data_IF_971564769219
#
_entry.id   IF_971564769219
#
_cell.length_a   1.000
_cell.length_b   1.000
_cell.length_c   1.000
_cell.angle_alpha   90.00
_cell.angle_beta   90.00
_cell.angle_gamma   90.00
#
_symmetry.space_group_name_H-M   'P 1'
#
loop_
_entity.id
_entity.type
_entity.pdbx_description
1 polymer ?
#
# COMPACT_ATOMS: atom_id res chain seq x y z
N UNK A 1 -6.00 -9.84 23.49
CA UNK A 1 -5.79 -10.21 22.31
C UNK A 1 -5.29 -9.50 21.62
N UNK A 2 -4.31 -9.07 21.14
CA UNK A 2 -3.20 -8.27 19.98
C UNK A 2 -4.33 -7.89 18.49
N UNK A 3 -5.04 -7.21 18.07
CA UNK A 3 -5.48 -6.77 16.64
C UNK A 3 -4.22 -7.73 15.69
N UNK A 4 -4.61 -8.53 14.99
CA UNK A 4 -3.66 -8.67 13.91
C UNK A 4 -4.03 -8.22 12.48
N UNK A 5 -2.95 -8.34 11.43
CA UNK A 5 -3.25 -8.32 10.49
C UNK A 5 -3.49 -9.49 9.89
N UNK A 6 -5.01 -9.25 8.82
CA UNK A 6 -5.12 -10.62 8.13
C UNK A 6 -5.26 -10.46 6.73
N UNK A 7 -3.79 -10.72 6.01
CA UNK A 7 -3.48 -10.97 4.64
C UNK A 7 -4.10 -10.99 3.98
N UNK A 8 -4.83 -12.42 3.89
CA UNK A 8 -5.75 -12.91 2.91
C UNK A 8 -7.16 -12.24 3.04
N UNK A 9 -7.25 -11.05 3.84
CA UNK A 9 -7.88 -10.40 3.76
C UNK A 9 -7.95 -9.03 3.25
N UNK A 10 -6.87 -8.50 3.25
CA UNK A 10 -6.24 -7.62 2.44
C UNK A 10 -6.25 -7.81 0.98
N UNK A 11 -5.72 -8.96 0.40
CA UNK A 11 -5.42 -9.47 -1.00
C UNK A 11 -6.80 -9.67 -1.48
N UNK A 12 -7.91 -10.51 -0.92
CA UNK A 12 -9.03 -10.55 -1.37
C UNK A 12 -10.04 -9.60 -1.48
N UNK A 13 -9.98 -8.01 -0.42
CA UNK A 13 -10.04 -6.80 -0.74
C UNK A 13 -9.87 -6.56 -2.69
N UNK A 14 -8.07 -6.74 -2.40
CA UNK A 14 -7.46 -6.60 -3.77
C UNK A 14 -7.77 -6.48 -4.94
N UNK A 15 -8.33 -7.90 -4.71
CA UNK A 15 -8.66 -9.00 -5.92
C UNK A 15 -10.54 -8.68 -6.46
N UNK A 16 -11.02 -8.29 -5.38
CA UNK A 16 -12.26 -7.63 -5.70
C UNK A 16 -12.25 -6.19 -6.02
N UNK A 17 -11.85 -5.38 -5.77
CA UNK A 17 -11.71 -3.84 -6.65
C UNK A 17 -10.72 -3.69 -7.47
N UNK A 18 -9.69 -4.27 -8.12
CA UNK A 18 -8.28 -3.80 -8.82
C UNK A 18 -9.00 -3.18 -10.07
N UNK A 19 -10.25 -3.51 -10.44
CA UNK A 19 -10.88 -2.30 -12.02
C UNK A 19 -11.99 -1.61 -11.48
N UNK A 20 -12.24 -1.22 -10.39
CA UNK A 20 -13.55 -0.47 -10.01
C UNK A 20 -13.56 -0.21 -8.66
N UNK A 21 -13.70 1.28 -8.22
CA UNK A 21 -13.56 2.17 -7.21
C UNK A 21 -14.99 1.48 -6.19
N UNK A 22 -14.22 1.39 -4.88
CA UNK A 22 -15.31 1.36 -3.71
C UNK A 22 -16.19 2.23 -3.19
N UNK A 23 -17.71 2.40 -3.37
CA UNK A 23 -18.59 3.53 -3.36
C UNK A 23 -18.42 3.93 -1.60
N UNK A 24 -18.11 2.95 -0.93
CA UNK A 24 -17.70 3.61 0.49
C UNK A 24 -16.70 4.46 0.76
N UNK A 25 -15.99 4.81 -0.25
CA UNK A 25 -14.49 5.39 -0.09
C UNK A 25 -14.56 6.59 -0.56
N UNK A 26 -13.87 7.77 -0.65
CA UNK A 26 -13.83 8.99 -1.68
C UNK A 26 -12.99 8.37 -2.86
N UNK A 27 -13.34 8.85 -3.93
CA UNK A 27 -12.56 8.95 -4.90
C UNK A 27 -11.90 9.75 -5.66
N UNK A 28 -10.65 9.22 -5.99
CA UNK A 28 -9.84 10.25 -6.46
C UNK A 28 -8.92 9.81 -7.95
N UNK A 29 -8.51 10.51 -8.74
CA UNK A 29 -8.02 10.71 -9.83
C UNK A 29 -6.79 10.08 -10.09
N UNK A 30 -6.04 9.90 -8.67
CA UNK A 30 -4.62 9.53 -8.61
C UNK A 30 -5.06 8.20 -7.40
N UNK A 31 -5.15 7.56 -7.23
CA UNK A 31 -6.05 6.21 -6.42
C UNK A 31 -5.26 5.32 -5.94
N UNK A 32 -3.54 4.71 -6.01
CA UNK A 32 -2.97 4.18 -6.02
C UNK A 32 -3.20 4.19 -4.01
N UNK A 33 -2.75 5.05 -3.72
CA UNK A 33 -2.82 5.49 -1.60
C UNK A 33 -4.03 4.66 -1.44
N UNK A 34 -4.71 5.17 -1.82
CA UNK A 34 -6.32 5.27 -1.20
C UNK A 34 -7.04 3.73 -1.23
N UNK A 35 -7.01 2.96 -2.74
CA UNK A 35 -6.64 1.88 -3.06
C UNK A 35 -6.09 1.22 -1.99
N UNK A 36 -4.21 1.32 -1.68
CA UNK A 36 -3.55 0.28 -0.78
C UNK A 36 -4.22 0.57 0.75
N UNK A 37 -4.59 1.60 0.89
CA UNK A 37 -5.21 1.99 2.36
C UNK A 37 -6.77 1.20 2.57
N UNK A 38 -7.27 0.75 2.06
CA UNK A 38 -8.58 0.53 1.55
C UNK A 38 -8.08 -1.23 1.82
N UNK A 39 -7.53 -1.68 0.95
CA UNK A 39 -6.92 -3.24 1.58
C UNK A 39 -6.05 -3.75 2.84
N UNK A 40 -5.60 -2.39 3.50
CA UNK A 40 -4.96 -2.34 4.50
C UNK A 40 -6.10 -2.57 5.76
N UNK A 41 -6.75 -1.34 5.31
CA UNK A 41 -8.32 -1.88 6.17
C UNK A 41 -9.03 -2.52 6.47
N UNK A 42 -8.63 -3.36 4.94
CA UNK A 42 -9.64 -4.46 4.87
C UNK A 42 -8.74 -5.57 5.51
N UNK A 43 -7.25 -5.64 5.57
CA UNK A 43 -6.84 -6.51 6.56
C UNK A 43 -7.22 -6.12 7.81
N UNK A 44 -7.38 -5.39 8.96
CA UNK A 44 -7.92 -5.38 9.56
C UNK A 44 -6.97 -3.91 10.53
N UNK A 45 -6.11 -3.42 9.67
CA UNK A 45 -5.08 -2.17 10.28
C UNK A 45 -6.13 -1.63 10.96
N UNK A 46 -5.63 -0.46 12.29
CA UNK A 46 -6.36 0.04 12.97
C UNK A 46 -6.03 1.72 12.75
N UNK A 47 -7.02 2.35 12.05
CA UNK A 47 -7.12 3.92 12.09
C UNK A 47 -6.60 4.73 13.23
N UNK A 48 -5.67 5.60 12.58
CA UNK A 48 -4.95 6.97 14.24
C UNK A 48 -4.78 7.94 13.79
N UNK A 49 -5.03 9.05 14.90
CA UNK A 49 -3.84 10.31 14.68
C UNK A 49 -4.76 11.10 13.78
N UNK A 50 -6.48 11.06 13.86
CA UNK A 50 -7.75 12.03 13.24
C UNK A 50 -7.58 12.87 14.64
N UNK A 51 -7.92 14.42 14.33
CA UNK A 51 -8.58 14.61 12.96
C UNK A 51 -7.32 15.34 12.26
N UNK A 52 -5.92 15.09 12.50
CA UNK A 52 -4.48 16.12 11.85
C UNK A 52 -4.51 15.09 10.35
N UNK A 53 -4.51 15.79 9.25
CA UNK A 53 -3.71 15.76 8.26
C UNK A 53 -2.68 15.04 7.94
N UNK A 54 -1.81 15.63 8.45
CA UNK A 54 -0.28 15.50 8.48
C UNK A 54 0.17 14.21 9.75
N UNK A 55 -1.01 14.06 10.57
CA UNK A 55 -0.64 12.77 11.43
C UNK A 55 -1.57 11.78 11.16
N UNK A 56 -0.81 10.56 11.49
CA UNK A 56 -1.18 8.92 12.03
C UNK A 56 -1.76 8.90 10.14
N UNK A 57 -2.87 7.51 10.02
CA UNK A 57 -3.17 6.99 8.77
C UNK A 57 -4.54 6.70 9.30
N UNK A 58 -5.46 7.88 8.60
CA UNK A 58 -6.84 7.39 9.00
C UNK A 58 -7.63 8.29 7.82
N UNK A 59 -9.08 7.69 7.46
CA UNK A 59 -10.39 8.05 7.21
C UNK A 59 -11.40 8.21 7.97
N UNK A 60 -11.83 9.47 8.17
CA UNK A 60 -12.96 9.70 9.21
C UNK A 60 -14.02 10.75 8.09
N UNK A 61 -15.13 10.48 8.33
CA UNK A 61 -16.75 11.74 8.12
C UNK A 61 -16.07 12.18 6.54
N UNK A 62 -15.44 11.87 5.67
CA UNK A 62 -15.34 12.71 4.07
C UNK A 62 -13.76 13.11 4.62
N UNK A 63 -13.20 13.04 5.32
CA UNK A 63 -11.74 13.75 5.82
C UNK A 63 -10.82 12.87 5.80
N UNK A 64 -9.52 12.62 5.58
CA UNK A 64 -8.48 12.24 5.69
C UNK A 64 -6.88 12.31 5.63
N UNK A 65 -5.97 11.55 6.39
CA UNK A 65 -4.49 11.85 6.25
C UNK A 65 -3.85 11.96 4.98
N UNK A 66 -2.84 12.45 5.16
CA UNK A 66 -2.05 12.55 3.60
C UNK A 66 -1.25 11.18 3.29
N UNK A 67 -1.31 10.22 4.79
CA UNK A 67 -0.63 9.06 4.59
C UNK A 67 -2.24 7.92 3.58
N UNK A 68 -3.32 8.38 4.07
CA UNK A 68 -4.43 7.82 3.59
C UNK A 68 -4.37 7.69 1.61
N UNK A 69 -3.78 8.74 1.75
CA UNK A 69 -3.71 8.61 0.19
C UNK A 69 -2.76 9.23 -0.88
N UNK A 70 -1.74 9.56 -0.07
CA UNK A 70 -0.17 10.10 -0.99
C UNK A 70 0.61 8.99 -0.30
N UNK A 71 1.43 8.70 -2.02
CA UNK A 71 2.38 7.24 -1.71
C UNK A 71 3.37 7.49 -1.03
N UNK A 72 3.64 8.68 -1.19
CA UNK A 72 5.24 9.24 -0.59
C UNK A 72 4.93 9.14 1.38
N UNK A 73 3.92 9.89 1.85
CA UNK A 73 3.15 9.79 3.22
C UNK A 73 2.65 8.50 4.07
N UNK A 74 1.92 7.66 3.11
CA UNK A 74 2.14 6.45 3.21
C UNK A 74 3.24 5.55 3.68
N UNK A 75 4.06 5.57 2.91
CA UNK A 75 5.97 4.98 3.25
C UNK A 75 6.48 5.23 4.23
N UNK A 76 6.84 6.52 4.61
CA UNK A 76 7.38 7.48 6.21
C UNK A 76 6.00 6.91 7.03
N UNK A 77 5.73 6.81 7.31
CA UNK A 77 4.02 6.38 8.21
C UNK A 77 4.11 5.40 8.49
N UNK A 78 4.26 4.33 7.38
CA UNK A 78 4.60 2.64 7.75
C UNK A 78 6.26 2.43 8.34
N UNK A 79 7.03 3.39 7.77
CA UNK A 79 8.54 2.88 7.81
C UNK A 79 8.47 3.69 9.72
N UNK A 80 7.71 4.94 9.85
CA UNK A 80 8.03 5.02 11.25
C UNK A 80 6.58 5.26 12.49
N UNK A 81 5.90 4.39 11.97
CA UNK A 81 5.24 4.23 13.00
C UNK A 81 5.42 2.63 14.10
N UNK A 82 5.49 3.19 15.30
CA UNK A 82 5.69 2.21 16.25
C UNK A 82 4.77 1.48 16.82
N UNK A 83 3.41 2.27 16.54
CA UNK A 83 1.77 1.17 17.52
C UNK A 83 0.89 1.10 16.29
N UNK A 84 0.15 -0.16 15.99
CA UNK A 84 -0.94 -0.41 15.14
C UNK A 84 -0.42 -0.52 13.91
N UNK A 85 -0.92 -0.13 12.45
CA UNK A 85 -0.67 -0.14 11.59
C UNK A 85 1.00 0.36 11.40
N UNK A 86 2.32 -0.51 10.96
CA UNK A 86 3.41 -0.47 11.04
C UNK A 86 3.95 -1.31 9.66
N UNK A 87 4.69 -1.05 9.73
CA UNK A 87 5.60 -1.74 8.23
C UNK A 87 7.47 -1.69 8.56
N UNK A 88 7.92 -2.56 7.98
CA UNK A 88 9.81 -2.72 8.17
C UNK A 88 10.13 -2.65 6.18
N UNK A 89 11.45 -2.10 5.98
CA UNK A 89 12.01 -2.08 5.19
C UNK A 89 12.61 -3.09 5.10
N UNK A 90 12.12 -4.55 3.65
CA UNK A 90 12.95 -5.32 3.39
C UNK A 90 14.13 -4.76 2.96
N UNK A 91 14.95 -5.91 2.53
CA UNK A 91 16.18 -5.64 1.62
C UNK A 91 16.11 -6.07 -0.17
N UNK A 92 15.07 -7.27 -0.13
CA UNK A 92 14.80 -7.53 -1.30
C UNK A 92 13.10 -7.69 -1.66
N UNK A 93 12.59 -8.43 -2.82
CA UNK A 93 11.13 -8.65 -3.09
C UNK A 93 10.62 -10.03 -2.56
N UNK A 94 11.67 -10.88 -2.55
CA UNK A 94 11.17 -12.32 -2.15
C UNK A 94 11.16 -12.27 -0.66
N UNK A 95 11.59 -11.15 0.53
CA UNK A 95 11.47 -11.38 1.36
C UNK A 95 9.82 -11.26 1.96
N UNK A 96 8.98 -10.71 0.90
CA UNK A 96 7.59 -9.80 0.68
C UNK A 96 6.58 -10.90 0.64
N UNK A 97 5.63 -11.06 1.84
CA UNK A 97 4.52 -11.72 1.84
C UNK A 97 3.32 -11.21 1.38
N UNK A 98 2.16 -12.04 0.92
CA UNK A 98 0.82 -11.59 1.11
C UNK A 98 0.24 -10.56 1.16
N UNK A 99 -0.18 -9.44 1.02
CA UNK A 99 -0.66 -8.51 1.51
C UNK A 99 0.65 -7.38 2.01
N UNK A 100 1.47 -7.58 1.53
CA UNK A 100 2.91 -6.23 1.59
C UNK A 100 2.91 -5.56 0.62
N UNK A 101 3.24 -4.18 0.89
CA UNK A 101 3.29 -3.53 -0.01
C UNK A 101 4.50 -2.84 -0.16
N UNK A 102 4.67 -2.68 -2.11
CA UNK A 102 5.42 -2.69 -2.54
C UNK A 102 5.46 -0.57 -2.94
N UNK A 103 6.60 0.41 -3.29
CA UNK A 103 6.42 1.93 -3.48
C UNK A 103 7.27 1.60 -4.59
N UNK A 104 6.98 2.47 -5.51
CA UNK A 104 7.88 2.72 -6.85
C UNK A 104 7.79 4.53 -6.33
N UNK A 105 9.72 4.49 -6.69
CA UNK A 105 9.88 6.48 -6.61
C UNK A 105 10.52 6.01 -8.29
N UNK A 106 9.40 6.40 -9.56
CA UNK A 106 9.64 6.03 -10.52
C UNK A 106 11.40 7.01 -11.07
N UNK A 107 11.73 8.21 -10.42
CA UNK A 107 12.18 9.46 -11.39
C UNK A 107 13.88 8.54 -10.52
N UNK A 108 13.76 8.40 -8.94
CA UNK A 108 14.42 7.86 -8.26
C UNK A 108 15.39 9.02 -7.65
N UNK A 109 14.60 9.75 -6.74
CA UNK A 109 14.78 11.46 -6.53
C UNK A 109 14.61 11.19 -4.85
N UNK A 110 14.28 10.06 -4.60
CA UNK A 110 13.62 10.09 -3.09
C UNK A 110 12.20 10.51 -2.89
N UNK A 111 11.75 10.11 -3.58
CA UNK A 111 10.43 11.00 -3.84
C UNK A 111 9.52 9.54 -4.56
N UNK A 112 8.14 8.92 -3.07
CA UNK A 112 7.65 7.69 -3.87
C UNK A 112 6.71 8.30 -4.59
N UNK A 113 5.96 7.72 -5.76
CA UNK A 113 5.26 8.35 -6.80
C UNK A 113 3.88 7.00 -6.42
N UNK A 114 4.53 5.93 -6.49
CA UNK A 114 2.97 5.04 -6.49
C UNK A 114 3.10 3.77 -5.21
N UNK A 115 2.36 3.20 -4.79
CA UNK A 115 2.09 2.31 -4.17
C UNK A 115 1.28 1.23 -4.83
N UNK A 116 1.13 0.15 -4.58
CA UNK A 116 1.28 -1.65 -4.79
C UNK A 116 0.48 -2.46 -3.68
N UNK A 117 -0.21 -3.47 -3.73
CA UNK A 117 -0.14 -4.26 -3.15
C UNK A 117 0.40 -5.45 -3.40
N UNK A 118 1.23 -6.63 -3.13
CA UNK A 118 1.57 -7.77 -3.23
C UNK A 118 0.26 -8.70 -3.24
N UNK A 119 -0.24 -9.52 -4.00
CA UNK A 119 -1.43 -10.31 -3.94
C UNK A 119 -1.12 -11.88 -4.68
N UNK A 120 -0.29 -11.96 -5.36
CA UNK A 120 0.21 -13.58 -5.05
C UNK A 120 1.90 -13.59 -5.32
N UNK A 121 2.55 -14.52 -5.20
CA UNK A 121 3.89 -15.13 -5.36
C UNK A 121 3.90 -16.15 -6.27
N UNK A 122 4.57 -16.49 -7.33
CA UNK A 122 4.72 -17.60 -8.18
C UNK A 122 6.43 -17.27 -8.36
N UNK A 123 6.63 -18.86 -8.11
CA UNK A 123 8.12 -19.27 -8.20
C UNK A 123 9.02 -18.19 -7.37
N UNK A 124 8.64 -18.05 -6.10
CA UNK A 124 9.30 -16.67 -5.50
C UNK A 124 9.23 -15.27 -5.94
N UNK A 125 8.62 -15.02 -6.92
CA UNK A 125 8.55 -13.78 -7.44
C UNK A 125 7.03 -12.79 -7.08
N UNK A 126 6.73 -11.92 -6.64
CA UNK A 126 5.77 -11.43 -6.21
C UNK A 126 5.30 -10.62 -7.34
N UNK A 127 3.47 -10.57 -7.64
CA UNK A 127 2.92 -10.63 -8.14
C UNK A 127 1.53 -9.23 -7.90
N UNK A 128 1.61 -8.02 -8.17
CA UNK A 128 0.70 -7.03 -7.53
C UNK A 128 -0.23 -6.51 -8.25
N UNK A 129 -1.65 -6.22 -6.85
CA UNK A 129 -2.61 -5.12 -7.96
C UNK A 129 -2.15 -3.35 -7.60
N UNK A 130 -2.80 -2.68 -8.75
CA UNK A 130 -2.17 -1.36 -7.92
C UNK A 130 -3.84 -0.50 -8.72
N UNK A 131 -3.81 0.87 -8.60
CA UNK A 131 -4.95 1.65 -8.98
C UNK A 131 -4.38 2.97 -9.66
N UNK A 132 -4.41 3.48 -10.24
CA UNK A 132 -4.34 4.79 -11.38
C UNK A 132 -4.29 4.32 -12.60
N UNK A 133 -3.20 3.36 -12.76
CA UNK A 133 -3.56 2.25 -13.80
C UNK A 133 -3.62 1.21 -13.65
N UNK A 134 -5.41 0.80 -13.38
CA UNK A 134 -5.69 -0.27 -13.22
C UNK A 134 -4.65 -1.66 -13.31
N UNK A 135 -4.52 -2.16 -12.55
CA UNK A 135 -3.64 -3.65 -12.34
C UNK A 135 -3.56 -4.90 -11.56
N UNK A 136 -4.19 -5.89 -12.27
CA UNK A 136 -4.58 -7.73 -11.36
C UNK A 136 -3.04 -7.95 -11.78
N UNK A 137 -2.63 -9.10 -10.89
CA UNK A 137 -1.49 -9.87 -11.08
C UNK A 137 -0.54 -9.56 -11.84
N UNK A 138 0.34 -8.20 -12.09
CA UNK A 138 0.97 -7.63 -12.90
C UNK A 138 2.63 -8.02 -12.21
N UNK A 139 3.62 -8.34 -12.50
CA UNK A 139 5.41 -8.47 -11.94
C UNK A 139 5.56 -7.19 -11.45
N UNK A 140 5.90 -7.44 -9.89
CA UNK A 140 6.25 -6.28 -9.30
C UNK A 140 7.38 -5.49 -10.39
N UNK A 141 8.47 -6.03 -10.94
CA UNK A 141 9.35 -5.20 -12.01
C UNK A 141 8.37 -4.17 -11.93
N UNK A 142 7.29 -4.41 -12.59
CA UNK A 142 6.88 -2.72 -13.27
C UNK A 142 7.26 -2.03 -14.50
N UNK A 143 8.62 -2.72 -15.07
CA UNK A 143 9.00 -2.41 -16.25
C UNK A 143 7.97 -1.99 -17.30
N UNK A 144 6.97 -2.33 -17.97
CA UNK A 144 5.36 -2.43 -18.86
C UNK A 144 5.02 -1.15 -18.21
N UNK A 145 5.24 -0.40 -16.75
CA UNK A 145 4.54 1.23 -17.10
C UNK A 145 4.37 1.97 -18.07
N UNK A 146 3.73 3.01 -18.23
CA UNK A 146 4.24 4.43 -19.00
C UNK A 146 4.86 5.00 -18.14
N UNK A 147 4.78 5.27 -16.75
CA UNK A 147 5.72 5.74 -15.90
C UNK A 147 7.14 5.68 -15.34
N UNK A 148 7.52 4.29 -16.31
CA UNK A 148 9.00 3.23 -16.13
C UNK A 148 9.61 4.55 -16.42
N UNK A 149 10.97 4.50 -15.36
CA UNK A 149 12.20 5.21 -15.77
C UNK A 149 13.59 3.77 -15.97
N UNK A 150 14.68 4.06 -16.57
CA UNK A 150 15.92 3.62 -15.73
C UNK A 150 16.49 3.60 -14.52
N UNK A 151 16.06 4.55 -13.84
CA UNK A 151 16.59 5.29 -12.33
C UNK A 151 15.43 4.89 -11.19
N UNK A 152 14.61 4.13 -11.77
CA UNK A 152 13.10 3.75 -11.02
C UNK A 152 13.88 3.16 -9.20
N UNK A 153 13.44 2.94 -8.28
CA UNK A 153 13.77 2.30 -7.37
C UNK A 153 13.15 2.24 -6.18
N UNK A 154 13.02 0.90 -5.39
CA UNK A 154 12.05 0.26 -4.98
C UNK A 154 11.51 0.55 -3.52
N UNK A 155 10.82 0.23 -2.64
CA UNK A 155 10.77 0.25 -1.88
C UNK A 155 9.54 -0.97 -0.89
N UNK A 156 10.58 -2.05 -0.40
CA UNK A 156 9.78 -2.86 -0.55
C UNK A 156 9.34 -3.01 1.43
N UNK A 157 7.99 -2.89 1.29
CA UNK A 157 7.68 -2.69 2.85
C UNK A 157 7.07 -4.09 3.23
N UNK A 158 7.19 -4.79 4.77
CA UNK A 158 6.81 -5.81 5.10
C UNK A 158 5.95 -5.25 6.15
N UNK A 159 4.64 -5.17 5.98
CA UNK A 159 3.45 -5.27 7.25
C UNK A 159 3.52 -6.22 8.31
N UNK A 160 3.32 -5.36 9.19
CA UNK A 160 3.74 -6.10 10.82
C UNK A 160 2.40 -7.03 10.96
N UNK A 161 2.64 -8.23 11.49
CA UNK A 161 1.05 -9.23 11.63
C UNK A 161 0.76 -8.83 12.93
N UNK A 162 1.04 -7.92 13.78
CA UNK A 162 0.87 -7.61 15.12
C UNK A 162 0.59 -6.34 15.09
N UNK A 163 -0.46 -5.52 15.82
CA UNK A 163 -0.82 -4.51 15.68
C UNK A 163 -0.80 -3.86 17.36
N UNK A 164 0.34 -4.17 17.76
CA UNK A 164 0.35 -4.10 19.57
C UNK A 164 1.42 -2.41 19.02
#
# INVERSE_FOLDING_TARGET
MAKMYNRQAAVQYANLWWNRRNPAFPNFTVDCTNYISQCLLAGGAPMRGAPNRGKGWWLQHGNWSFSWSVAHSLRWYLEGSMTGLKGRRVQSAEELELGDIIFYDFQGDGRVDHSVIVTSIQNGIPYVNAHTSDSINRSYFYEDSTAYTPSMTYYYIHIDDSFA
#
